data_IF_670051427851
#
_entry.id   IF_670051427851
#
_cell.length_a   1.000
_cell.length_b   1.000
_cell.length_c   1.000
_cell.angle_alpha   90.00
_cell.angle_beta   90.00
_cell.angle_gamma   90.00
#
_symmetry.space_group_name_H-M   'P 1'
#
loop_
_entity.id
_entity.type
_entity.pdbx_description
1 polymer ?
#
# COMPACT_ATOMS: atom_id res chain seq x y z
N UNK A 1 1.49 -17.42 12.08
CA UNK A 1 1.70 -18.51 10.81
C UNK A 1 0.10 -18.41 10.06
N UNK A 2 -0.63 -17.28 9.40
CA UNK A 2 -1.88 -17.79 8.87
C UNK A 2 -1.73 -18.04 7.75
N UNK A 3 -2.70 -19.16 7.81
CA UNK A 3 -2.13 -20.25 6.59
C UNK A 3 -2.82 -19.53 5.24
N UNK A 4 -1.39 -19.19 4.53
CA UNK A 4 -1.62 -18.68 3.36
C UNK A 4 -2.34 -19.14 2.23
N UNK A 5 -2.56 -20.62 2.15
CA UNK A 5 -3.98 -21.54 1.67
C UNK A 5 -5.16 -21.18 2.27
N UNK A 6 -5.33 -20.47 3.08
CA UNK A 6 -6.71 -20.55 3.61
C UNK A 6 -7.36 -19.35 2.84
N UNK A 7 -6.66 -18.20 2.60
CA UNK A 7 -7.03 -16.81 2.49
C UNK A 7 -7.28 -17.28 1.02
N UNK A 8 -6.18 -18.08 0.54
CA UNK A 8 -6.57 -18.05 -0.88
C UNK A 8 -8.16 -18.61 -1.24
N UNK A 9 -8.19 -19.72 -0.62
CA UNK A 9 -9.05 -20.41 -0.75
C UNK A 9 -10.66 -19.63 -0.41
N UNK A 10 -10.80 -19.03 0.72
CA UNK A 10 -12.00 -17.92 1.14
C UNK A 10 -12.07 -17.21 -0.05
N UNK A 11 -10.86 -16.49 -0.85
CA UNK A 11 -10.98 -15.56 -1.95
C UNK A 11 -11.39 -16.01 -3.09
N UNK A 12 -11.44 -17.30 -3.29
CA UNK A 12 -11.92 -18.50 -4.65
C UNK A 12 -13.07 -18.21 -4.19
N UNK A 13 -13.51 -18.40 -2.98
CA UNK A 13 -15.08 -18.76 -3.12
C UNK A 13 -16.20 -17.27 -2.82
N UNK A 14 -15.62 -16.29 -2.79
CA UNK A 14 -16.00 -15.23 -2.18
C UNK A 14 -15.76 -14.47 -3.96
N UNK A 15 -15.41 -15.13 -4.87
CA UNK A 15 -15.51 -14.89 -6.70
C UNK A 15 -16.33 -15.64 -7.01
N UNK A 16 -16.07 -17.15 -6.21
CA UNK A 16 -17.41 -17.90 -7.17
C UNK A 16 -18.91 -17.48 -6.28
N UNK A 17 -19.29 -17.01 -4.94
CA UNK A 17 -20.63 -16.45 -4.61
C UNK A 17 -21.04 -15.48 -5.42
N UNK A 18 -20.22 -14.29 -6.18
CA UNK A 18 -20.49 -13.34 -7.16
C UNK A 18 -20.68 -13.70 -8.23
N UNK A 19 -20.54 -14.96 -8.99
CA UNK A 19 -20.67 -15.70 -10.08
C UNK A 19 -19.51 -15.47 -11.15
N UNK A 20 -18.67 -15.12 -10.51
CA UNK A 20 -17.52 -14.54 -11.33
C UNK A 20 -16.24 -16.01 -11.87
N UNK A 21 -16.28 -16.17 -12.92
CA UNK A 21 -15.00 -17.21 -12.97
C UNK A 21 -13.64 -16.68 -13.22
N UNK A 22 -13.40 -17.23 -11.92
CA UNK A 22 -11.61 -17.87 -11.84
C UNK A 22 -11.04 -18.17 -12.82
N UNK A 23 -10.74 -17.35 -13.67
CA UNK A 23 -9.88 -18.05 -14.96
C UNK A 23 -8.12 -18.16 -14.38
N UNK A 24 -7.36 -18.74 -14.75
CA UNK A 24 -5.93 -18.82 -14.61
C UNK A 24 -5.54 -17.30 -14.30
N UNK A 25 -5.36 -16.66 -15.57
CA UNK A 25 -4.80 -15.46 -14.73
C UNK A 25 -4.75 -14.67 -14.02
N UNK A 26 -6.39 -14.45 -13.68
CA UNK A 26 -6.95 -14.07 -12.29
C UNK A 26 -6.34 -14.59 -11.53
N UNK A 27 -6.17 -16.07 -10.71
CA UNK A 27 -5.47 -16.68 -10.31
C UNK A 27 -4.07 -16.33 -10.15
N UNK A 28 -3.28 -15.79 -11.12
CA UNK A 28 -1.76 -15.83 -11.20
C UNK A 28 -1.54 -14.52 -10.37
N UNK A 29 -2.74 -13.32 -10.69
CA UNK A 29 -2.99 -11.98 -10.38
C UNK A 29 -3.17 -12.04 -8.76
N UNK A 30 -4.24 -12.98 -8.54
CA UNK A 30 -4.43 -13.17 -6.99
C UNK A 30 -3.25 -13.11 -6.04
N UNK A 31 -2.80 -14.28 -6.41
CA UNK A 31 -1.64 -14.93 -5.83
C UNK A 31 -0.50 -14.01 -6.06
N UNK A 32 -0.54 -12.83 -6.70
CA UNK A 32 0.62 -12.33 -6.93
C UNK A 32 0.84 -11.34 -5.24
N UNK A 33 -0.56 -10.86 -4.94
CA UNK A 33 -0.80 -10.03 -3.84
C UNK A 33 -0.32 -11.35 -2.36
N UNK A 34 -1.04 -12.34 -2.47
CA UNK A 34 -0.41 -13.35 -1.62
C UNK A 34 0.63 -13.61 -1.22
N UNK A 35 1.59 -14.15 -2.41
CA UNK A 35 3.12 -13.98 -1.88
C UNK A 35 4.35 -12.65 -1.80
N UNK A 36 3.44 -12.07 -1.72
CA UNK A 36 4.25 -10.60 -1.74
C UNK A 36 4.24 -10.06 -0.41
N UNK A 37 5.78 -9.49 -0.15
CA UNK A 37 6.46 -9.40 1.10
C UNK A 37 5.59 -7.86 1.08
N UNK A 38 5.20 -7.20 0.61
CA UNK A 38 4.64 -5.49 0.03
C UNK A 38 3.34 -5.94 0.39
N UNK A 39 2.19 -4.80 1.14
CA UNK A 39 1.20 -5.21 1.24
C UNK A 39 0.52 -4.22 0.24
N UNK A 40 0.81 -3.16 -0.07
CA UNK A 40 0.53 -1.97 -1.06
C UNK A 40 1.47 -2.52 -2.62
N UNK A 41 1.03 -3.33 -3.53
CA UNK A 41 1.05 -2.97 -4.50
C UNK A 41 0.29 -1.92 -5.88
N UNK A 42 1.35 -1.09 -6.40
CA UNK A 42 0.78 -0.70 -7.76
C UNK A 42 0.30 -1.79 -8.94
N UNK A 43 -0.26 -1.31 -10.17
CA UNK A 43 -0.64 -1.86 -11.18
C UNK A 43 0.75 -2.56 -11.62
N UNK A 44 1.74 -1.55 -11.47
CA UNK A 44 3.59 -2.01 -12.45
C UNK A 44 4.29 -2.78 -11.49
N UNK A 45 4.21 -2.99 -10.12
CA UNK A 45 4.34 -4.13 -9.27
C UNK A 45 3.93 -4.97 -9.74
N UNK A 46 2.82 -5.31 -9.47
CA UNK A 46 2.30 -6.72 -10.18
C UNK A 46 2.44 -7.17 -11.00
N UNK A 47 2.56 -6.54 -12.15
CA UNK A 47 2.61 -6.90 -13.37
C UNK A 47 4.18 -7.13 -13.31
N UNK A 48 5.25 -6.55 -12.34
CA UNK A 48 6.82 -7.13 -12.47
C UNK A 48 6.94 -8.33 -11.57
N UNK A 49 6.01 -8.89 -10.72
CA UNK A 49 5.66 -9.85 -9.82
C UNK A 49 5.22 -11.14 -11.17
N UNK A 50 4.00 -10.61 -11.64
CA UNK A 50 3.01 -11.33 -13.02
C UNK A 50 4.07 -12.23 -13.50
N UNK A 51 4.77 -11.15 -14.37
CA UNK A 51 5.43 -11.42 -15.92
C UNK A 51 6.83 -12.36 -15.90
N UNK A 52 7.46 -12.42 -14.21
CA UNK A 52 8.43 -13.89 -14.17
C UNK A 52 7.41 -15.05 -13.88
N UNK A 53 6.29 -15.36 -13.63
CA UNK A 53 6.27 -16.93 -13.68
C UNK A 53 4.73 -16.77 -15.13
N UNK A 54 4.45 -15.92 -15.65
CA UNK A 54 3.19 -15.96 -16.68
C UNK A 54 3.57 -14.52 -17.35
N UNK A 55 4.36 -14.65 -18.67
CA UNK A 55 5.15 -13.64 -19.33
C UNK A 55 4.07 -13.50 -20.49
N UNK A 56 2.76 -14.03 -20.26
CA UNK A 56 2.06 -14.21 -21.42
C UNK A 56 0.52 -13.10 -21.43
N UNK A 57 0.76 -12.33 -19.91
CA UNK A 57 -0.45 -11.49 -19.16
C UNK A 57 0.27 -10.24 -18.95
N UNK A 58 -0.57 -9.32 -20.22
CA UNK A 58 -0.19 -8.41 -20.02
C UNK A 58 -0.45 -7.02 -19.36
N UNK A 59 0.11 -6.08 -19.57
CA UNK A 59 -0.32 -4.75 -18.12
C UNK A 59 -2.12 -4.58 -18.30
N UNK A 60 -2.99 -4.14 -19.36
CA UNK A 60 -3.94 -3.98 -19.31
C UNK A 60 -4.91 -5.42 -18.71
N UNK A 61 -4.03 -5.86 -18.61
CA UNK A 61 -5.12 -7.39 -18.43
C UNK A 61 -5.01 -7.08 -16.48
N UNK A 62 -3.63 -6.94 -16.15
CA UNK A 62 -3.72 -6.46 -14.85
C UNK A 62 -4.56 -5.30 -14.51
N UNK A 63 -4.53 -4.58 -15.15
CA UNK A 63 -5.44 -3.12 -14.96
C UNK A 63 -6.89 -3.64 -14.34
N UNK A 64 -7.30 -4.07 -15.47
CA UNK A 64 -8.95 -5.28 -15.88
C UNK A 64 -9.04 -6.22 -14.78
N UNK A 65 -7.86 -6.51 -14.16
CA UNK A 65 -8.10 -7.69 -13.04
C UNK A 65 -8.45 -6.97 -11.22
N UNK A 66 -7.36 -6.29 -11.44
CA UNK A 66 -7.61 -4.81 -10.01
C UNK A 66 -8.69 -4.31 -10.14
N UNK A 67 -9.41 -3.81 -11.14
CA UNK A 67 -10.73 -3.17 -11.09
C UNK A 67 -11.69 -3.92 -10.67
N UNK A 68 -11.79 -5.40 -11.17
CA UNK A 68 -12.33 -6.27 -11.16
C UNK A 68 -12.66 -6.39 -9.47
N UNK A 69 -11.52 -6.99 -8.87
CA UNK A 69 -10.98 -7.35 -7.66
C UNK A 69 -11.20 -6.08 -6.61
N UNK A 70 -11.36 -5.04 -6.87
CA UNK A 70 -12.13 -4.41 -6.44
C UNK A 70 -13.40 -4.42 -6.59
N UNK A 71 -14.29 -4.55 -7.55
CA UNK A 71 -15.81 -4.19 -7.50
C UNK A 71 -16.23 -5.58 -6.70
N UNK A 72 -14.94 -6.41 -6.29
CA UNK A 72 -15.74 -7.28 -6.33
C UNK A 72 -15.07 -7.83 -4.09
N UNK A 73 -14.89 -6.71 -3.90
CA UNK A 73 -14.20 -6.52 -2.55
C UNK A 73 -13.09 -7.35 -2.14
N UNK A 74 -12.35 -7.72 -3.01
CA UNK A 74 -11.36 -8.78 -2.71
C UNK A 74 -10.25 -8.07 -2.50
N UNK A 75 -9.75 -6.70 -3.17
CA UNK A 75 -8.74 -5.75 -3.14
C UNK A 75 -9.52 -4.16 -2.58
N UNK A 76 -8.79 -3.48 -1.84
CA UNK A 76 -8.89 -2.22 -1.71
C UNK A 76 -8.34 -1.43 -2.71
N UNK A 77 -8.71 -0.07 -3.49
CA UNK A 77 -7.62 0.95 -3.63
C UNK A 77 -7.04 1.86 -2.93
N UNK A 78 -5.64 2.16 -2.68
CA UNK A 78 -5.45 2.82 -2.28
C UNK A 78 -4.89 4.30 -2.94
N UNK A 79 -5.34 5.02 -2.65
CA UNK A 79 -4.34 6.48 -3.87
C UNK A 79 -3.49 7.59 -2.19
N UNK A 80 -2.70 7.18 -2.63
CA UNK A 80 -1.47 8.09 -0.98
C UNK A 80 -1.05 9.43 -2.17
N UNK A 81 -2.06 10.32 -3.20
CA UNK A 81 -1.64 11.57 -3.37
C UNK A 81 -0.67 11.23 -4.34
N UNK A 82 0.23 10.82 -4.37
CA UNK A 82 1.81 10.41 -5.55
C UNK A 82 0.85 10.26 -7.05
N UNK A 83 -0.17 10.28 -7.43
CA UNK A 83 -0.63 10.27 -8.75
C UNK A 83 -0.87 8.78 -9.18
N UNK A 84 -0.76 7.36 -8.21
CA UNK A 84 -0.66 6.11 -7.80
C UNK A 84 -1.42 5.39 -7.31
N UNK A 85 -2.50 4.46 -8.05
CA UNK A 85 -2.86 3.64 -7.15
C UNK A 85 -2.23 2.58 -6.65
N UNK A 86 -2.66 1.85 -5.34
CA UNK A 86 -1.98 1.41 -5.00
C UNK A 86 -3.45 -0.17 -4.53
N UNK A 87 -2.84 -1.20 -4.47
CA UNK A 87 -3.81 -2.08 -4.09
C UNK A 87 -3.14 -3.07 -2.82
N UNK A 88 -4.20 -3.26 -1.85
CA UNK A 88 -4.19 -4.43 -1.04
C UNK A 88 -5.20 -5.45 -0.92
N UNK A 89 -4.91 -6.53 -0.31
CA UNK A 89 -6.04 -7.36 -0.09
C UNK A 89 -7.02 -7.06 0.84
N UNK A 90 -8.25 -7.15 0.60
CA UNK A 90 -9.52 -6.58 1.72
C UNK A 90 -9.49 -7.79 2.69
N UNK A 91 -9.26 -8.15 3.34
CA UNK A 91 -9.05 -9.26 4.20
C UNK A 91 -9.55 -8.42 5.82
N UNK A 92 -11.25 -8.79 5.60
CA UNK A 92 -12.00 -8.75 7.14
C UNK A 92 -11.47 -9.00 8.50
N UNK A 93 -10.74 -9.94 8.99
CA UNK A 93 -10.13 -10.14 9.94
C UNK A 93 -8.86 -9.47 10.33
N UNK A 94 -7.89 -8.82 9.24
CA UNK A 94 -7.39 -8.20 9.42
C UNK A 94 -7.64 -6.43 8.55
N UNK A 95 -8.81 -6.26 8.45
CA UNK A 95 -9.21 -4.82 7.80
C UNK A 95 -8.86 -3.61 8.89
N UNK A 96 -9.23 -3.94 9.88
CA UNK A 96 -9.31 -2.77 11.21
C UNK A 96 -7.82 -2.25 12.03
N UNK A 97 -7.81 -0.93 11.77
CA UNK A 97 -6.63 -0.55 12.28
C UNK A 97 -5.22 -0.27 11.86
N UNK A 98 -4.92 -0.52 10.87
CA UNK A 98 -3.48 -0.15 10.30
C UNK A 98 -3.74 1.50 9.84
N UNK A 99 -2.49 1.99 10.28
CA UNK A 99 -2.26 4.14 9.24
C UNK A 99 -1.07 3.85 8.59
N UNK A 100 -1.26 4.58 7.63
CA UNK A 100 -0.57 4.68 6.42
C UNK A 100 0.70 6.02 6.37
N UNK A 101 2.03 5.50 7.09
CA UNK A 101 3.13 6.67 6.39
C UNK A 101 3.75 6.75 5.51
N UNK A 102 3.89 7.67 4.46
CA UNK A 102 3.71 7.62 3.11
C UNK A 102 5.07 8.68 3.16
N UNK A 103 6.14 8.24 2.27
CA UNK A 103 7.26 8.82 1.54
C UNK A 103 7.28 9.39 0.73
N UNK A 104 7.12 11.03 0.83
CA UNK A 104 7.00 11.80 -0.38
C UNK A 104 8.38 11.84 -0.88
N UNK A 105 9.23 11.12 -0.51
CA UNK A 105 10.23 11.25 -1.25
C UNK A 105 10.43 10.02 -2.60
N UNK A 106 10.26 9.13 -1.66
CA UNK A 106 10.53 7.74 -2.04
C UNK A 106 8.92 6.67 -2.42
N UNK A 107 8.25 7.15 -2.15
CA UNK A 107 6.63 6.77 -2.18
C UNK A 107 6.59 5.95 -1.88
N UNK A 108 7.75 5.01 -0.50
CA UNK A 108 7.20 3.73 0.30
C UNK A 108 6.16 4.36 1.61
N UNK A 109 5.44 2.96 1.69
CA UNK A 109 4.29 2.81 2.05
C UNK A 109 4.72 2.32 3.82
N UNK A 110 4.24 2.57 4.85
CA UNK A 110 4.87 1.86 6.03
C UNK A 110 3.40 1.93 7.10
N UNK A 111 3.29 0.74 7.28
CA UNK A 111 1.44 0.70 8.47
C UNK A 111 2.44 1.08 10.18
N UNK A 112 1.56 1.24 10.33
CA UNK A 112 1.39 0.97 12.17
C UNK A 112 0.08 0.74 12.24
N UNK A 113 -0.04 -0.14 13.32
CA UNK A 113 -1.55 -0.63 14.27
C UNK A 113 -1.18 -0.20 15.68
N UNK A 114 -1.06 0.99 16.24
CA UNK A 114 -1.02 2.05 16.83
C UNK A 114 -2.47 2.64 17.07
N UNK A 115 -3.54 2.40 17.72
CA UNK A 115 -4.91 3.10 18.09
C UNK A 115 -4.59 4.47 19.12
N UNK A 116 -3.96 5.28 18.44
CA UNK A 116 -3.55 6.50 18.84
C UNK A 116 -4.99 7.52 18.74
N UNK A 117 -5.64 7.30 18.21
CA UNK A 117 -7.56 7.53 17.72
C UNK A 117 -8.44 7.96 18.59
N UNK A 118 -8.55 6.49 19.44
CA UNK A 118 -9.59 6.02 20.54
C UNK A 118 -10.13 7.82 21.32
N UNK A 119 -8.76 8.22 21.74
CA UNK A 119 -9.11 9.58 22.32
C UNK A 119 -9.78 10.56 21.02
N UNK A 120 -9.52 10.79 20.30
CA UNK A 120 -10.26 11.45 19.21
C UNK A 120 -11.13 10.98 18.90
N UNK A 121 -11.52 10.10 19.18
CA UNK A 121 -13.16 9.23 18.99
C UNK A 121 -14.26 9.77 19.76
N UNK A 122 -13.65 9.27 21.15
CA UNK A 122 -14.55 9.51 22.31
C UNK A 122 -14.42 11.19 22.04
N UNK A 123 -14.07 11.87 21.78
CA UNK A 123 -14.11 13.52 21.82
C UNK A 123 -14.75 14.06 20.54
N UNK A 124 -14.90 13.66 19.46
CA UNK A 124 -15.54 13.45 18.54
C UNK A 124 -17.45 12.72 19.07
N UNK A 125 -17.50 11.58 19.34
CA UNK A 125 -18.75 11.46 20.12
C UNK A 125 -19.08 11.79 21.38
N UNK A 126 -18.59 12.72 22.53
CA UNK A 126 -18.41 13.28 23.40
C UNK A 126 -19.24 14.79 22.53
N UNK A 127 -18.29 15.21 21.83
CA UNK A 127 -18.72 16.75 21.85
C UNK A 127 -19.48 17.18 20.34
N UNK A 128 -19.74 16.12 19.61
CA UNK A 128 -20.84 16.06 17.99
C UNK A 128 -21.82 15.45 18.18
N UNK A 129 -22.12 14.46 19.39
CA UNK A 129 -23.04 13.18 19.45
C UNK A 129 -22.95 12.96 18.26
N UNK A 130 -21.38 12.22 17.50
CA UNK A 130 -21.35 11.38 16.41
C UNK A 130 -20.51 10.36 16.82
N UNK A 131 -21.01 8.72 15.99
CA UNK A 131 -21.05 7.69 16.35
C UNK A 131 -19.79 7.02 15.23
N UNK A 132 -18.56 7.22 15.30
CA UNK A 132 -17.41 6.91 14.51
C UNK A 132 -18.07 5.68 13.74
N UNK A 133 -17.80 5.39 12.70
CA UNK A 133 -17.70 3.47 12.20
C UNK A 133 -16.68 3.22 11.73
N UNK A 134 -15.59 4.08 11.33
CA UNK A 134 -14.25 3.86 10.07
C UNK A 134 -13.40 4.80 10.52
N UNK A 135 -12.48 4.64 10.26
CA UNK A 135 -11.81 6.31 10.39
C UNK A 135 -9.94 5.56 8.92
N UNK A 136 -9.64 6.92 9.02
CA UNK A 136 -8.33 6.91 8.02
C UNK A 136 -7.37 7.52 8.19
N UNK A 137 -6.02 7.12 8.40
CA UNK A 137 -4.73 8.04 8.97
C UNK A 137 -4.06 8.01 7.61
N UNK A 138 -3.51 8.76 7.54
CA UNK A 138 -2.52 9.05 6.41
C UNK A 138 -1.28 10.40 6.76
N UNK A 139 -0.42 10.02 7.48
CA UNK A 139 0.76 10.43 7.60
C UNK A 139 1.50 10.63 6.66
N UNK A 140 2.15 12.14 6.14
CA UNK A 140 2.75 11.84 4.80
C UNK A 140 4.18 12.41 5.58
N UNK A 141 5.73 12.16 4.94
CA UNK A 141 6.70 12.62 5.61
C UNK A 141 7.82 11.86 4.83
N UNK A 142 8.90 11.68 5.86
CA UNK A 142 10.31 11.14 4.66
C UNK A 142 10.89 9.96 5.87
N UNK A 143 10.72 8.96 4.98
CA UNK A 143 11.32 7.21 5.54
C UNK A 143 12.63 7.23 5.91
N UNK A 144 13.07 6.89 7.03
CA UNK A 144 14.63 6.75 7.71
C UNK A 144 15.40 7.07 6.68
N UNK A 145 15.38 6.12 5.40
CA UNK A 145 16.47 5.61 4.51
C UNK A 145 16.63 7.24 3.91
N UNK A 146 14.85 7.84 3.25
CA UNK A 146 15.47 9.12 2.98
C UNK A 146 15.92 10.11 3.67
N UNK A 147 15.69 10.33 5.21
CA UNK A 147 16.28 11.32 5.73
C UNK A 147 17.91 11.14 5.94
N UNK A 148 18.33 9.80 6.24
CA UNK A 148 19.31 9.84 6.01
C UNK A 148 20.10 10.40 4.61
N UNK A 149 19.77 9.97 3.70
CA UNK A 149 20.07 10.38 2.53
C UNK A 149 20.42 11.83 1.92
N UNK A 150 18.97 12.32 3.00
CA UNK A 150 19.46 13.95 2.86
C UNK A 150 20.14 14.98 3.35
N UNK A 151 20.29 14.11 4.60
CA UNK A 151 20.98 14.71 5.89
C UNK A 151 22.64 14.45 5.70
N UNK A 152 22.75 13.54 4.11
CA UNK A 152 24.66 13.02 3.85
C UNK A 152 24.62 14.42 2.48
N UNK A 153 23.68 14.48 1.76
CA UNK A 153 23.31 15.44 0.69
C UNK A 153 23.96 16.98 0.96
N UNK A 154 23.41 17.23 2.12
CA UNK A 154 23.65 18.32 2.64
C UNK A 154 24.36 18.44 3.93
N UNK A 155 25.23 17.59 4.31
CA UNK A 155 26.51 17.87 4.82
C UNK A 155 27.42 17.65 3.70
N UNK A 156 27.37 17.36 2.53
CA UNK A 156 28.37 17.19 1.58
C UNK A 156 27.91 18.61 0.50
N UNK A 157 26.91 19.48 0.71
CA UNK A 157 26.97 20.47 -0.21
C UNK A 157 27.42 21.56 0.64
N UNK A 158 27.64 21.44 2.32
CA UNK A 158 27.83 22.42 3.34
C UNK A 158 29.32 22.51 2.98
N UNK A 159 29.85 21.33 3.03
CA UNK A 159 31.09 20.94 2.60
C UNK A 159 32.39 21.95 1.60
N UNK A 160 30.88 21.39 0.68
CA UNK A 160 31.52 22.22 -0.72
C UNK A 160 31.94 23.53 -0.99
N UNK A 161 30.56 24.37 0.27
CA UNK A 161 30.74 25.82 -0.29
C UNK A 161 31.97 26.24 0.53
N UNK A 162 31.81 25.61 1.68
CA UNK A 162 33.14 25.83 2.65
C UNK A 162 34.48 26.01 2.37
N UNK A 163 34.77 24.88 1.05
CA UNK A 163 36.01 24.55 0.03
C UNK A 163 35.56 25.39 -0.40
N UNK A 164 34.87 26.12 -1.07
CA UNK A 164 35.01 27.32 -2.56
C UNK A 164 35.20 28.16 -1.72
N UNK A 165 34.70 28.63 -0.58
CA UNK A 165 35.25 29.94 0.07
C UNK A 165 36.38 29.99 0.69
N UNK A 166 37.02 29.00 0.85
CA UNK A 166 38.18 29.14 1.69
C UNK A 166 39.50 29.06 0.15
N UNK A 167 38.89 28.99 -1.05
CA UNK A 167 40.04 29.03 -2.05
C UNK A 167 39.71 30.53 -2.35
N UNK A 168 38.64 31.03 -2.37
CA UNK A 168 38.66 32.62 -2.80
C UNK A 168 38.98 33.61 -1.64
N UNK A 169 39.53 33.50 -0.20
CA UNK A 169 40.15 34.14 0.69
C UNK A 169 41.89 33.92 0.59
#
# INVERSE_FOLDING_TARGET
MTNMNTTLEKLKERIKDKKYKLTTQRQTILQAFIDAEEKHLSAEDVYGLVKKVAPDIGLATIYRTLDLFTELDLLKRLDFGDGRNRYELNDEEFSHFHHHLICVKCGCVKEFEDDMLETLESIIAKKLNFKTIDHQLKVYGYCGDCQAKMKEEEERLQAQKEAEQATHA
#
